data_IF_176569754311
#
_entry.id   IF_176569754311
#
_cell.length_a   1.000
_cell.length_b   1.000
_cell.length_c   1.000
_cell.angle_alpha   90.00
_cell.angle_beta   90.00
_cell.angle_gamma   90.00
#
_symmetry.space_group_name_H-M   'P 1'
#
loop_
_entity.id
_entity.type
_entity.pdbx_description
1 polymer ?
#
# COMPACT_ATOMS: atom_id res chain seq x y z
N UNK A 1 2.85 -25.83 7.22
CA UNK A 1 2.90 -25.58 8.71
C UNK A 1 1.82 -26.33 9.65
N UNK A 2 2.28 -26.52 10.88
CA UNK A 2 1.40 -27.73 11.79
C UNK A 2 1.28 -26.97 13.16
N UNK A 3 0.32 -27.08 13.75
CA UNK A 3 -0.17 -26.07 15.04
C UNK A 3 -0.96 -27.57 15.96
N UNK A 4 -0.71 -27.63 17.08
CA UNK A 4 -1.28 -28.35 17.80
C UNK A 4 -1.03 -27.38 18.92
N UNK A 5 -2.55 -28.05 19.34
CA UNK A 5 -3.58 -27.05 20.42
C UNK A 5 -3.08 -27.79 21.99
N UNK A 6 -3.59 -27.18 23.53
CA UNK A 6 -4.01 -28.07 23.91
C UNK A 6 -5.18 -28.72 24.10
N UNK A 7 -5.19 -29.87 24.92
CA UNK A 7 -6.45 -30.80 25.30
C UNK A 7 -7.30 -29.85 25.91
N UNK A 8 -7.47 -28.82 26.85
CA UNK A 8 -8.55 -27.90 26.78
C UNK A 8 -9.03 -26.78 26.15
N UNK A 9 -8.06 -26.84 24.93
CA UNK A 9 -8.42 -25.78 23.85
C UNK A 9 -9.15 -26.65 23.02
N UNK A 10 -8.45 -27.97 22.99
CA UNK A 10 -9.79 -28.86 22.25
C UNK A 10 -11.24 -29.11 22.51
N UNK A 11 -11.01 -29.37 23.50
CA UNK A 11 -12.57 -28.91 24.36
C UNK A 11 -13.25 -27.95 24.52
N UNK A 12 -12.66 -26.93 24.37
CA UNK A 12 -13.22 -26.06 24.25
C UNK A 12 -14.12 -25.43 22.41
N UNK A 13 -13.12 -25.76 21.86
CA UNK A 13 -13.22 -25.62 20.33
C UNK A 13 -14.20 -26.50 19.92
N UNK A 14 -14.57 -27.47 20.77
CA UNK A 14 -15.64 -28.58 20.64
C UNK A 14 -16.89 -27.81 20.88
N UNK A 15 -16.74 -27.56 21.99
CA UNK A 15 -18.08 -27.29 22.63
C UNK A 15 -18.52 -26.19 21.74
N UNK A 16 -17.76 -24.70 21.50
CA UNK A 16 -18.13 -23.65 20.74
C UNK A 16 -18.54 -23.98 19.47
N UNK A 17 -17.73 -24.80 18.91
CA UNK A 17 -18.42 -25.27 17.44
C UNK A 17 -19.72 -25.63 17.34
N UNK A 18 -20.00 -26.74 18.46
CA UNK A 18 -21.42 -27.57 18.60
C UNK A 18 -22.28 -26.60 18.61
N UNK A 19 -22.44 -25.67 19.59
CA UNK A 19 -23.16 -24.61 20.44
C UNK A 19 -23.56 -23.94 19.04
N UNK A 20 -22.66 -23.67 18.13
CA UNK A 20 -22.73 -22.55 16.95
C UNK A 20 -23.29 -23.33 15.81
N UNK A 21 -23.09 -24.67 15.94
CA UNK A 21 -23.15 -25.39 14.66
C UNK A 21 -22.35 -24.98 13.72
N UNK A 22 -21.23 -24.60 13.99
CA UNK A 22 -20.24 -24.34 12.54
C UNK A 22 -19.22 -25.94 11.84
N UNK A 23 -19.43 -25.50 11.00
CA UNK A 23 -19.11 -26.73 9.94
C UNK A 23 -17.97 -27.04 9.75
N UNK A 24 -17.34 -26.19 9.65
CA UNK A 24 -15.80 -26.38 9.87
C UNK A 24 -15.14 -25.82 11.23
N UNK A 25 -14.17 -26.64 11.55
CA UNK A 25 -13.56 -26.95 12.71
C UNK A 25 -12.34 -25.86 13.14
N UNK A 26 -11.71 -24.93 11.88
CA UNK A 26 -11.05 -23.81 11.70
C UNK A 26 -11.78 -22.33 11.82
N UNK A 27 -13.04 -22.62 11.97
CA UNK A 27 -14.36 -21.08 12.21
C UNK A 27 -14.31 -20.37 13.74
N UNK A 28 -13.98 -21.80 14.58
CA UNK A 28 -13.76 -20.97 16.39
C UNK A 28 -12.69 -20.99 16.94
N UNK A 29 -11.29 -21.38 16.35
CA UNK A 29 -10.06 -20.96 16.09
C UNK A 29 -9.80 -19.69 16.33
N UNK A 30 -10.79 -19.31 14.60
CA UNK A 30 -10.24 -17.81 13.69
C UNK A 30 -11.06 -16.56 14.28
N UNK A 31 -12.31 -17.10 15.38
CA UNK A 31 -12.85 -16.17 15.53
C UNK A 31 -12.15 -16.03 17.15
N UNK A 32 -11.57 -17.47 18.03
CA UNK A 32 -11.02 -16.73 19.09
C UNK A 32 -9.83 -15.73 19.20
N UNK A 33 -9.23 -16.22 17.86
CA UNK A 33 -7.61 -15.90 17.78
C UNK A 33 -7.91 -14.07 17.35
N UNK A 34 -8.87 -13.67 16.69
CA UNK A 34 -9.46 -12.70 16.16
C UNK A 34 -9.89 -11.45 17.77
N UNK A 35 -10.45 -12.58 18.36
CA UNK A 35 -11.33 -11.92 19.46
C UNK A 35 -10.15 -11.72 20.66
N UNK A 36 -9.10 -11.99 20.71
CA UNK A 36 -8.14 -12.08 21.46
C UNK A 36 -7.17 -10.66 21.02
N UNK A 37 -7.05 -10.66 20.27
CA UNK A 37 -6.27 -9.31 19.21
C UNK A 37 -7.20 -8.00 19.40
N UNK A 38 -8.20 -8.13 19.80
CA UNK A 38 -9.54 -7.09 19.49
C UNK A 38 -8.97 -6.50 21.28
N UNK A 39 -9.06 -7.58 22.16
CA UNK A 39 -8.65 -7.15 23.55
C UNK A 39 -7.35 -5.98 23.69
N UNK A 40 -6.62 -5.94 22.91
CA UNK A 40 -5.21 -5.60 22.94
C UNK A 40 -4.19 -6.49 23.65
N UNK A 41 -4.66 -7.73 24.19
CA UNK A 41 -3.77 -8.23 24.66
C UNK A 41 -1.99 -8.30 24.07
N UNK A 42 -1.18 -8.36 24.58
CA UNK A 42 0.06 -8.57 24.40
C UNK A 42 0.54 -9.42 25.07
N UNK A 43 1.18 -10.50 24.03
CA UNK A 43 2.35 -12.06 25.26
C UNK A 43 3.51 -11.86 25.04
N UNK A 44 4.25 -11.92 26.07
CA UNK A 44 5.91 -12.23 25.88
C UNK A 44 6.09 -13.85 25.64
N UNK A 45 6.58 -14.38 24.94
CA UNK A 45 6.54 -15.78 24.59
C UNK A 45 8.07 -16.32 25.83
N UNK A 46 8.88 -15.37 26.30
CA UNK A 46 9.71 -15.62 27.39
C UNK A 46 9.16 -15.94 28.57
N UNK A 47 8.07 -15.05 29.08
CA UNK A 47 7.76 -15.27 30.52
C UNK A 47 6.34 -15.28 30.29
N UNK A 48 5.36 -16.15 29.13
CA UNK A 48 4.09 -16.23 29.22
C UNK A 48 3.99 -18.05 29.32
N UNK A 49 3.19 -18.40 29.66
CA UNK A 49 2.64 -19.96 30.10
C UNK A 49 2.25 -20.36 28.12
N UNK A 50 3.43 -20.96 27.46
CA UNK A 50 3.09 -21.50 26.04
C UNK A 50 1.14 -22.37 26.44
N UNK A 51 0.57 -22.73 25.97
CA UNK A 51 -0.58 -23.68 26.27
C UNK A 51 0.21 -24.98 25.69
N UNK A 52 0.32 -26.32 26.27
CA UNK A 52 0.51 -27.98 26.13
C UNK A 52 0.17 -28.13 24.64
N UNK A 53 0.74 -28.94 24.14
CA UNK A 53 0.93 -29.57 22.85
C UNK A 53 0.05 -31.16 22.54
N UNK A 54 -0.71 -31.43 23.81
CA UNK A 54 -1.00 -32.33 23.98
C UNK A 54 -2.73 -33.21 23.30
N UNK A 55 -3.34 -31.63 22.63
CA UNK A 55 -4.70 -31.86 22.38
C UNK A 55 -4.57 -32.12 20.37
N UNK A 56 -5.84 -31.63 19.42
CA UNK A 56 -5.53 -31.65 18.15
C UNK A 56 -4.55 -31.20 17.56
N UNK A 57 -4.36 -31.97 16.26
CA UNK A 57 -2.85 -30.96 15.56
C UNK A 57 -4.06 -31.02 14.48
N UNK A 58 -3.83 -29.84 13.84
CA UNK A 58 -3.86 -28.82 12.43
C UNK A 58 -2.74 -29.54 11.73
N UNK A 59 -3.30 -30.46 10.55
CA UNK A 59 -1.79 -30.93 9.71
C UNK A 59 -1.90 -29.68 8.34
N UNK A 60 -2.94 -28.76 8.15
CA UNK A 60 -3.01 -28.05 6.79
C UNK A 60 -3.59 -27.16 7.63
N UNK A 61 -2.66 -25.63 7.10
CA UNK A 61 -3.05 -24.29 7.22
C UNK A 61 -4.05 -24.03 6.73
N UNK A 62 -4.94 -24.73 5.88
CA UNK A 62 -5.92 -24.40 5.08
C UNK A 62 -7.35 -24.62 6.17
N UNK A 63 -7.09 -25.92 6.99
CA UNK A 63 -8.01 -25.98 7.37
C UNK A 63 -7.95 -25.23 9.04
N UNK A 64 -7.12 -24.29 9.40
CA UNK A 64 -7.91 -23.75 10.87
C UNK A 64 -7.48 -22.14 9.95
N UNK A 65 -6.75 -21.61 8.71
CA UNK A 65 -7.33 -20.79 8.31
C UNK A 65 -8.11 -20.01 7.47
N UNK A 66 -8.47 -21.27 7.01
CA UNK A 66 -9.35 -21.00 5.83
C UNK A 66 -8.70 -20.51 4.42
N UNK A 67 -9.64 -21.22 3.00
CA UNK A 67 -9.14 -20.53 2.11
C UNK A 67 -10.12 -18.96 1.34
N UNK A 68 -10.07 -18.07 1.82
CA UNK A 68 -11.17 -17.04 1.48
C UNK A 68 -10.94 -16.26 0.98
N UNK A 69 -9.68 -16.14 0.47
CA UNK A 69 -8.95 -15.38 -0.60
C UNK A 69 -8.56 -16.30 -1.48
N UNK A 70 -8.96 -16.38 -2.50
CA UNK A 70 -8.45 -17.40 -3.81
C UNK A 70 -8.41 -19.03 -3.08
N UNK A 71 -7.54 -19.49 -4.09
CA UNK A 71 -7.04 -21.02 -3.52
C UNK A 71 -6.07 -21.55 -2.56
N UNK A 72 -5.28 -20.77 -2.47
CA UNK A 72 -4.54 -20.39 -1.23
C UNK A 72 -4.63 -19.99 0.35
N UNK A 73 -3.71 -21.12 1.14
CA UNK A 73 -4.12 -20.59 2.47
C UNK A 73 -4.06 -19.44 2.94
N UNK A 74 -5.29 -18.69 3.90
CA UNK A 74 -5.47 -17.55 4.63
C UNK A 74 -4.02 -17.19 5.95
N UNK A 75 -2.84 -18.19 5.88
CA UNK A 75 -2.05 -18.15 7.14
C UNK A 75 -0.97 -16.89 7.27
N UNK A 76 -1.16 -16.01 5.63
CA UNK A 76 -0.37 -15.35 5.32
C UNK A 76 -1.04 -13.55 6.39
N UNK A 77 -2.35 -14.09 6.01
CA UNK A 77 -2.94 -12.67 6.18
C UNK A 77 -2.98 -12.85 7.82
N UNK A 78 -3.17 -14.56 9.01
CA UNK A 78 -3.28 -13.89 9.92
C UNK A 78 -1.64 -13.67 10.73
N UNK A 79 -0.85 -14.35 9.53
CA UNK A 79 0.53 -13.95 10.27
C UNK A 79 0.84 -12.23 9.93
N UNK A 80 0.57 -11.64 9.11
CA UNK A 80 0.11 -10.03 9.01
C UNK A 80 -0.55 -9.32 10.51
N UNK A 81 -1.77 -10.14 10.24
CA UNK A 81 -2.39 -9.07 11.34
C UNK A 81 -1.47 -9.12 12.74
N UNK A 82 -1.04 -10.05 13.14
CA UNK A 82 -0.11 -10.48 14.44
C UNK A 82 0.80 -10.30 14.18
N UNK A 83 1.79 -9.80 13.07
CA UNK A 83 3.12 -8.86 13.01
C UNK A 83 2.76 -7.66 13.30
N UNK A 84 1.79 -7.04 12.66
CA UNK A 84 0.95 -5.57 13.25
C UNK A 84 0.56 -5.20 14.83
N UNK A 85 -0.07 -6.20 15.18
CA UNK A 85 -0.44 -6.41 16.10
C UNK A 85 1.09 -6.32 17.40
N UNK A 86 2.14 -6.52 17.13
CA UNK A 86 3.33 -6.50 17.73
C UNK A 86 4.28 -5.66 17.29
N UNK A 87 4.03 -4.91 16.30
CA UNK A 87 4.38 -4.00 15.34
C UNK A 87 6.08 -4.41 15.04
N UNK A 88 6.23 -5.39 14.72
CA UNK A 88 7.53 -6.22 14.10
C UNK A 88 6.94 -7.84 13.78
N UNK A 89 7.70 -8.50 12.08
CA UNK A 89 7.93 -9.44 11.90
C UNK A 89 8.48 -10.34 12.78
N UNK A 90 7.14 -11.78 12.98
CA UNK A 90 7.22 -12.73 13.48
C UNK A 90 7.90 -14.08 12.72
N UNK A 91 8.81 -14.41 12.99
CA UNK A 91 9.23 -15.58 12.42
C UNK A 91 8.05 -17.20 12.36
N UNK A 92 8.38 -18.40 11.47
CA UNK A 92 7.43 -19.12 11.85
C UNK A 92 7.22 -19.58 13.23
N UNK A 93 8.19 -19.98 13.96
CA UNK A 93 8.24 -20.47 15.30
C UNK A 93 7.67 -19.89 16.14
N UNK A 94 7.74 -18.43 16.25
CA UNK A 94 7.01 -17.14 16.79
C UNK A 94 6.02 -17.11 16.61
N UNK A 95 5.54 -16.97 15.56
CA UNK A 95 4.35 -16.91 14.97
C UNK A 95 3.04 -18.21 15.49
N UNK A 96 3.30 -19.55 15.38
CA UNK A 96 3.14 -20.45 16.19
C UNK A 96 2.39 -20.49 17.53
N UNK A 97 4.02 -19.21 18.52
CA UNK A 97 3.65 -19.76 19.62
C UNK A 97 2.88 -18.57 20.07
N UNK A 98 2.73 -17.92 19.44
CA UNK A 98 2.06 -16.43 19.93
C UNK A 98 0.55 -17.01 19.23
N UNK A 99 0.49 -17.00 18.36
CA UNK A 99 -1.11 -18.21 17.69
C UNK A 99 -1.53 -18.86 18.87
N UNK A 100 -1.00 -19.97 19.38
CA UNK A 100 -1.63 -20.71 20.40
C UNK A 100 -2.28 -19.64 21.30
N UNK A 101 -0.88 -18.73 22.18
CA UNK A 101 -1.57 -17.97 23.44
C UNK A 101 -2.75 -17.20 23.27
N UNK A 102 -2.84 -16.35 21.81
CA UNK A 102 -3.89 -16.13 21.50
C UNK A 102 -5.19 -16.87 21.19
N UNK A 103 -5.13 -17.96 20.78
CA UNK A 103 -5.83 -18.73 20.69
C UNK A 103 -6.55 -18.70 22.23
N UNK A 104 -5.72 -19.48 22.74
CA UNK A 104 -6.27 -19.74 24.38
C UNK A 104 -6.95 -18.85 24.83
N UNK A 105 -6.35 -17.67 25.53
CA UNK A 105 -6.91 -16.39 25.94
C UNK A 105 -8.19 -16.02 25.48
N UNK A 106 -8.31 -16.34 23.60
CA UNK A 106 -9.59 -16.06 22.90
C UNK A 106 -10.48 -17.27 23.84
N UNK A 107 -10.00 -17.90 23.87
CA UNK A 107 -10.97 -19.39 24.08
C UNK A 107 -11.84 -19.02 25.27
N UNK A 108 -10.65 -18.62 26.52
CA UNK A 108 -11.16 -18.33 27.57
C UNK A 108 -11.67 -16.98 27.65
N UNK A 109 -12.25 -16.20 26.73
CA UNK A 109 -13.09 -15.12 27.12
C UNK A 109 -14.44 -15.24 26.34
N UNK A 110 -13.82 -15.93 25.59
CA UNK A 110 -15.61 -17.04 24.66
C UNK A 110 -16.26 -17.13 26.26
N UNK A 111 -15.48 -18.55 26.40
CA UNK A 111 -16.36 -19.17 26.98
C UNK A 111 -16.78 -19.08 28.72
N UNK A 112 -15.85 -17.88 28.80
CA UNK A 112 -16.50 -17.50 30.35
C UNK A 112 -17.77 -16.30 29.94
N UNK A 113 -17.66 -15.69 28.89
CA UNK A 113 -19.10 -14.99 28.40
C UNK A 113 -20.04 -16.16 28.19
N UNK A 114 -19.77 -17.36 27.82
CA UNK A 114 -20.83 -18.43 27.37
C UNK A 114 -21.11 -18.62 28.41
N UNK A 115 -20.61 -19.09 29.68
CA UNK A 115 -21.29 -19.80 31.03
C UNK A 115 -21.79 -18.75 32.02
N UNK A 116 -22.12 -17.12 31.52
CA UNK A 116 -22.61 -16.37 31.93
C UNK A 116 -23.67 -16.01 31.49
N UNK A 117 -24.22 -16.89 30.30
CA UNK A 117 -25.05 -16.62 29.25
C UNK A 117 -26.24 -17.13 28.93
N UNK A 118 -27.34 -16.92 28.56
CA UNK A 118 -28.61 -17.83 29.11
C UNK A 118 -28.96 -17.70 27.77
N UNK A 119 -28.31 -19.43 27.13
CA UNK A 119 -28.28 -20.10 26.32
C UNK A 119 -29.84 -19.67 25.12
N UNK A 120 -31.18 -20.72 26.10
CA UNK A 120 -32.17 -20.33 25.23
C UNK A 120 -32.87 -19.10 25.04
N UNK A 121 -32.45 -18.01 25.67
CA UNK A 121 -32.66 -16.83 25.18
C UNK A 121 -32.11 -16.02 23.78
N UNK A 122 -31.36 -16.78 23.65
CA UNK A 122 -30.16 -16.61 22.28
C UNK A 122 -29.09 -15.35 22.77
N UNK A 123 -28.97 -15.17 24.15
CA UNK A 123 -28.04 -14.37 24.56
C UNK A 123 -26.28 -14.75 23.88
N UNK A 124 -25.85 -15.56 23.65
CA UNK A 124 -24.48 -16.67 23.10
C UNK A 124 -24.63 -16.04 21.78
N UNK A 125 -25.80 -15.29 20.95
CA UNK A 125 -25.88 -15.47 19.74
C UNK A 125 -25.35 -14.09 20.02
N UNK A 126 -25.78 -12.96 20.80
CA UNK A 126 -25.25 -11.57 20.98
C UNK A 126 -24.00 -11.37 21.26
N UNK A 127 -23.69 -12.26 21.98
CA UNK A 127 -22.18 -12.28 22.64
C UNK A 127 -21.55 -12.11 21.05
N UNK A 128 -21.37 -13.19 20.07
CA UNK A 128 -20.72 -13.36 19.09
C UNK A 128 -20.98 -12.09 17.88
N UNK A 129 -22.16 -11.41 17.75
CA UNK A 129 -22.25 -10.15 16.64
C UNK A 129 -21.81 -9.28 17.68
N UNK A 130 -21.55 -9.01 18.89
CA UNK A 130 -20.86 -7.92 19.60
C UNK A 130 -19.49 -7.84 19.00
N UNK A 131 -18.83 -9.10 18.97
CA UNK A 131 -17.48 -9.07 18.46
C UNK A 131 -17.31 -8.92 17.43
N UNK A 132 -18.13 -9.13 16.20
CA UNK A 132 -18.56 -9.22 15.15
C UNK A 132 -18.37 -7.60 14.55
N UNK A 133 -19.55 -7.31 14.64
CA UNK A 133 -20.17 -5.48 15.65
C UNK A 133 -18.78 -4.81 15.59
N UNK A 134 -17.90 -4.92 16.56
CA UNK A 134 -16.35 -4.49 17.28
C UNK A 134 -15.71 -4.47 16.19
N UNK A 135 -15.48 -5.83 15.60
CA UNK A 135 -14.71 -5.58 14.45
C UNK A 135 -15.04 -4.51 13.31
N UNK A 136 -16.15 -4.66 12.74
CA UNK A 136 -16.56 -3.82 11.77
C UNK A 136 -16.88 -2.50 12.15
N UNK A 137 -17.15 -1.59 13.53
CA UNK A 137 -16.77 -0.55 13.86
C UNK A 137 -14.99 0.30 13.67
N UNK A 138 -14.07 -0.56 13.64
CA UNK A 138 -12.53 -0.62 13.63
C UNK A 138 -12.68 -0.12 11.93
N UNK A 139 -13.65 -1.06 11.57
CA UNK A 139 -13.14 -0.60 10.05
C UNK A 139 -13.92 0.43 9.47
N UNK A 140 -15.33 1.48 10.03
CA UNK A 140 -15.88 2.65 9.97
C UNK A 140 -14.73 3.52 9.98
N UNK A 141 -13.65 3.59 10.34
CA UNK A 141 -12.26 4.59 10.60
C UNK A 141 -11.04 4.27 9.53
N UNK A 142 -11.19 3.12 9.10
CA UNK A 142 -10.21 2.42 8.18
C UNK A 142 -10.21 2.66 6.68
N UNK A 143 -11.42 2.21 6.41
CA UNK A 143 -11.66 3.02 5.17
C UNK A 143 -11.14 4.30 4.94
N UNK A 144 -10.41 4.60 5.00
CA UNK A 144 -9.20 6.21 4.75
C UNK A 144 -8.46 5.48 3.56
N UNK A 145 -9.07 5.17 2.50
CA UNK A 145 -8.75 5.51 1.16
C UNK A 145 -8.67 7.13 0.98
N UNK A 146 -7.42 7.82 1.12
CA UNK A 146 -6.89 9.00 1.78
C UNK A 146 -7.30 9.30 -0.58
N UNK A 147 -8.49 9.19 -0.61
CA UNK A 147 -8.70 9.78 -1.71
C UNK A 147 -9.43 11.17 -1.07
N UNK A 148 -8.35 11.50 -0.80
CA UNK A 148 -8.59 13.57 -0.89
C UNK A 148 -8.11 13.55 -2.84
N UNK A 149 -9.69 13.70 -3.35
CA UNK A 149 -9.34 14.55 -4.72
C UNK A 149 -8.98 15.97 -4.33
N UNK A 150 -8.01 15.85 -3.56
CA UNK A 150 -7.21 17.35 -3.49
C UNK A 150 -7.80 17.65 -5.63
N UNK A 151 -8.70 18.80 -5.55
CA UNK A 151 -8.75 19.08 -7.14
C UNK A 151 -8.01 20.28 -6.90
N UNK A 152 -6.71 19.56 -7.85
CA UNK A 152 -5.73 20.59 -7.64
C UNK A 152 -5.71 21.47 -8.94
N UNK A 153 -5.97 22.54 -8.58
CA UNK A 153 -7.01 23.78 -9.67
C UNK A 153 -5.80 23.89 -10.11
N UNK A 154 -4.84 23.38 -11.27
CA UNK A 154 -4.00 23.33 -12.28
C UNK A 154 -4.57 25.07 -13.15
N UNK A 155 -3.75 26.00 -13.06
CA UNK A 155 -3.58 27.14 -12.86
C UNK A 155 -2.54 27.25 -14.74
N UNK A 156 -3.72 27.12 -16.04
CA UNK A 156 -2.99 27.00 -17.22
C UNK A 156 -2.06 28.65 -17.29
N UNK A 157 -1.19 28.70 -17.76
CA UNK A 157 -0.27 29.71 -18.04
C UNK A 157 -0.73 30.68 -19.36
N UNK A 158 -1.11 32.21 -19.57
CA UNK A 158 -1.85 32.16 -21.12
C UNK A 158 -1.00 33.37 -21.47
N UNK A 159 0.46 33.95 -20.73
CA UNK A 159 1.20 34.60 -21.25
C UNK A 159 2.47 33.96 -22.30
N UNK A 160 3.00 34.92 -23.36
CA UNK A 160 3.84 34.29 -23.98
C UNK A 160 4.54 33.75 -23.42
N UNK A 161 5.37 32.43 -23.31
CA UNK A 161 6.69 31.72 -22.54
C UNK A 161 7.94 32.10 -24.02
N UNK A 162 9.03 32.36 -23.07
CA UNK A 162 10.13 33.35 -23.61
C UNK A 162 11.20 32.94 -22.81
N UNK A 163 11.93 32.21 -23.76
CA UNK A 163 13.87 32.43 -23.01
C UNK A 163 14.86 33.05 -24.43
N UNK A 164 15.86 32.86 -23.72
CA UNK A 164 17.31 33.38 -24.90
C UNK A 164 17.61 31.98 -24.83
N UNK A 165 18.26 31.91 -25.80
CA UNK A 165 19.01 30.11 -26.04
C UNK A 165 20.75 31.15 -26.51
N UNK A 166 21.27 32.10 -26.73
CA UNK A 166 22.48 32.86 -26.89
C UNK A 166 22.23 33.61 -27.68
N UNK A 167 23.58 33.67 -28.80
CA UNK A 167 23.96 34.92 -29.57
C UNK A 167 24.20 33.94 -30.78
N UNK A 168 23.37 35.10 -32.45
CA UNK A 168 23.99 34.72 -33.53
C UNK A 168 25.53 35.07 -33.86
N UNK A 169 26.40 34.58 -34.35
CA UNK A 169 27.97 35.37 -35.14
C UNK A 169 27.75 36.92 -35.31
N UNK A 170 26.46 37.48 -35.16
CA UNK A 170 26.28 38.62 -35.80
C UNK A 170 25.80 39.65 -33.91
N UNK A 171 25.95 38.86 -32.96
CA UNK A 171 25.63 39.56 -31.64
C UNK A 171 24.39 39.18 -31.30
N UNK A 172 23.21 39.04 -32.07
CA UNK A 172 21.88 39.19 -32.08
C UNK A 172 21.53 38.29 -31.26
N UNK A 173 20.59 38.64 -30.01
CA UNK A 173 19.72 37.49 -29.10
C UNK A 173 18.88 36.98 -29.74
N UNK A 174 18.93 34.89 -29.59
CA UNK A 174 18.12 34.16 -30.29
C UNK A 174 16.78 34.11 -29.39
N UNK A 175 15.99 34.58 -29.16
CA UNK A 175 14.55 34.79 -28.00
C UNK A 175 13.99 33.48 -29.31
N UNK A 176 13.49 32.37 -28.23
CA UNK A 176 12.75 31.30 -28.48
C UNK A 176 11.25 31.53 -27.59
N UNK A 177 9.73 31.65 -28.94
CA UNK A 177 8.65 31.69 -28.11
C UNK A 177 8.17 30.66 -28.34
N UNK A 178 8.33 29.33 -27.35
CA UNK A 178 7.65 28.32 -27.35
C UNK A 178 6.12 27.80 -27.30
N UNK A 179 4.88 29.00 -27.12
CA UNK A 179 3.81 28.74 -26.66
C UNK A 179 3.21 29.28 -28.29
N UNK A 180 4.11 29.95 -28.82
CA UNK A 180 3.82 30.95 -30.15
C UNK A 180 3.31 30.06 -31.30
N UNK A 181 1.96 29.66 -31.52
CA UNK A 181 1.73 28.96 -32.72
C UNK A 181 2.16 29.41 -34.06
N UNK A 182 2.58 30.28 -34.25
CA UNK A 182 2.83 31.02 -35.65
C UNK A 182 4.40 30.45 -35.67
N UNK A 183 5.22 30.05 -34.53
CA UNK A 183 6.76 29.84 -34.73
C UNK A 183 7.08 28.18 -34.51
N UNK A 184 5.89 27.72 -33.57
CA UNK A 184 5.99 26.66 -33.05
C UNK A 184 4.95 25.36 -33.50
N UNK A 185 4.79 24.43 -33.84
CA UNK A 185 3.39 23.70 -33.93
C UNK A 185 3.33 23.09 -32.87
N UNK A 186 4.46 22.38 -32.10
CA UNK A 186 4.13 21.95 -31.00
C UNK A 186 5.28 22.31 -29.40
N UNK A 187 5.13 22.63 -28.33
CA UNK A 187 6.72 22.66 -27.01
C UNK A 187 7.00 21.77 -27.04
N UNK A 188 7.48 20.73 -27.81
CA UNK A 188 8.46 19.63 -27.26
C UNK A 188 9.55 20.09 -28.04
N UNK A 189 10.89 19.91 -26.89
CA UNK A 189 12.15 20.66 -27.04
C UNK A 189 13.13 18.86 -26.88
N UNK A 190 13.81 19.03 -27.96
CA UNK A 190 15.04 18.08 -28.48
C UNK A 190 16.08 19.19 -28.74
N UNK A 191 17.00 18.42 -27.20
CA UNK A 191 18.78 18.68 -27.43
C UNK A 191 19.53 17.40 -27.38
N UNK A 192 20.12 17.69 -28.94
CA UNK A 192 21.34 16.80 -28.67
C UNK A 192 22.53 17.16 -28.87
N UNK A 193 23.91 16.35 -28.25
CA UNK A 193 24.94 16.42 -27.94
C UNK A 193 25.99 15.48 -27.60
N UNK A 194 27.42 15.57 -27.89
CA UNK A 194 27.87 14.81 -27.07
C UNK A 194 28.02 14.85 -25.69
N UNK A 195 28.59 13.72 -24.50
CA UNK A 195 29.22 13.65 -23.44
C UNK A 195 29.81 15.20 -23.14
N UNK A 196 29.77 16.17 -22.26
CA UNK A 196 30.86 16.91 -21.81
C UNK A 196 29.92 18.32 -22.87
N UNK A 197 29.32 17.95 -23.70
CA UNK A 197 28.89 19.56 -24.67
C UNK A 197 28.28 20.74 -24.09
N UNK A 198 27.85 20.50 -22.40
CA UNK A 198 26.86 21.44 -21.70
C UNK A 198 25.28 21.30 -21.92
N UNK A 199 25.20 20.37 -22.44
CA UNK A 199 23.23 19.98 -22.30
C UNK A 199 22.20 20.33 -21.20
N UNK A 200 23.38 19.67 -19.95
CA UNK A 200 22.83 19.51 -18.86
C UNK A 200 22.48 20.96 -18.30
N UNK A 201 23.96 21.80 -18.68
CA UNK A 201 23.90 22.93 -18.18
C UNK A 201 22.84 24.26 -19.01
N UNK A 202 22.63 24.21 -20.31
CA UNK A 202 21.53 24.58 -21.22
C UNK A 202 20.22 24.51 -20.85
N UNK A 203 19.88 23.23 -20.26
CA UNK A 203 18.57 22.79 -19.82
C UNK A 203 18.12 23.96 -18.93
N UNK A 204 18.91 23.66 -17.53
CA UNK A 204 19.05 24.37 -16.57
C UNK A 204 19.09 25.84 -16.92
N UNK A 205 19.80 26.46 -17.29
CA UNK A 205 19.84 27.85 -17.78
C UNK A 205 17.77 27.73 -18.58
N UNK A 206 17.39 27.59 -19.33
CA UNK A 206 16.12 27.25 -20.00
C UNK A 206 15.41 27.09 -18.76
N UNK A 207 15.13 26.37 -18.17
CA UNK A 207 14.17 26.02 -17.28
C UNK A 207 14.23 27.26 -15.90
N UNK A 208 15.56 27.78 -15.87
CA UNK A 208 15.85 28.88 -14.92
C UNK A 208 15.05 30.44 -15.70
N UNK A 209 15.63 30.70 -17.04
CA UNK A 209 14.77 31.60 -17.25
C UNK A 209 12.85 31.42 -17.58
N UNK A 210 12.95 30.26 -18.06
CA UNK A 210 11.44 30.03 -17.82
C UNK A 210 10.68 30.44 -16.34
N UNK A 211 10.89 29.35 -15.05
CA UNK A 211 10.69 29.87 -13.86
C UNK A 211 10.91 31.45 -13.30
N UNK A 212 11.47 32.30 -13.95
CA UNK A 212 11.98 33.61 -13.94
C UNK A 212 10.89 34.45 -14.93
N UNK A 213 10.90 34.26 -15.43
CA UNK A 213 9.99 34.65 -16.65
C UNK A 213 8.11 34.52 -15.91
N UNK A 214 8.32 33.29 -15.74
CA UNK A 214 6.71 33.02 -15.33
C UNK A 214 6.78 33.40 -13.95
N UNK A 215 7.67 34.38 -12.86
CA UNK A 215 7.49 34.60 -11.51
C UNK A 215 7.15 32.87 -11.02
N UNK A 216 7.71 31.75 -11.70
CA UNK A 216 7.54 30.63 -10.62
C UNK A 216 5.99 30.14 -10.58
N UNK A 217 5.16 30.89 -11.58
CA UNK A 217 3.81 30.31 -11.98
C UNK A 217 3.71 28.77 -12.50
N UNK A 218 4.41 28.68 -13.87
CA UNK A 218 4.56 27.58 -14.16
C UNK A 218 5.69 26.67 -13.01
N UNK A 219 4.91 25.28 -13.03
CA UNK A 219 5.78 24.55 -12.53
C UNK A 219 6.38 23.58 -13.84
N UNK A 220 7.69 23.20 -13.40
CA UNK A 220 8.05 21.83 -14.27
C UNK A 220 8.94 20.59 -13.11
N UNK A 221 8.79 19.59 -13.98
CA UNK A 221 9.76 18.54 -13.43
C UNK A 221 10.62 18.18 -14.37
N UNK A 222 11.64 17.67 -13.26
CA UNK A 222 13.30 17.98 -14.50
C UNK A 222 13.55 16.75 -13.51
N UNK A 223 13.82 15.25 -14.40
CA UNK A 223 14.26 14.06 -14.12
C UNK A 223 15.99 13.94 -14.67
N UNK A 224 16.89 13.70 -13.64
CA UNK A 224 18.18 13.29 -14.28
C UNK A 224 18.46 12.22 -13.77
N UNK A 225 19.01 11.18 -14.81
CA UNK A 225 18.69 10.46 -14.51
C UNK A 225 20.56 9.66 -14.79
N UNK A 226 21.31 10.82 -14.65
CA UNK A 226 22.41 10.44 -14.97
C UNK A 226 23.63 10.69 -13.39
N UNK A 227 22.61 11.23 -12.57
CA UNK A 227 23.29 11.58 -11.36
C UNK A 227 24.22 11.97 -11.15
N UNK A 228 24.17 13.34 -11.89
CA UNK A 228 25.71 14.77 -12.06
C UNK A 228 25.13 15.74 -10.83
N UNK A 229 24.24 16.11 -10.06
CA UNK A 229 23.60 16.77 -9.26
C UNK A 229 23.80 16.19 -7.79
N UNK A 230 25.01 16.53 -6.67
CA UNK A 230 24.57 16.70 -5.45
C UNK A 230 24.51 18.15 -4.91
N UNK A 231 23.43 17.74 -4.52
CA UNK A 231 22.08 19.00 -3.56
C UNK A 231 23.05 19.28 -3.27
N UNK A 232 24.57 19.75 -3.01
CA UNK A 232 25.17 21.29 -2.81
C UNK A 232 25.66 22.11 -3.65
N UNK A 233 26.08 21.14 -5.03
CA UNK A 233 26.03 22.28 -6.32
C UNK A 233 24.82 22.38 -7.06
N UNK A 234 23.78 21.65 -6.86
CA UNK A 234 22.24 22.25 -7.43
C UNK A 234 21.44 23.65 -6.26
N UNK A 235 22.17 23.63 -5.31
CA UNK A 235 21.80 24.57 -4.43
C UNK A 235 21.28 26.08 -5.38
N UNK A 236 21.98 26.72 -5.97
CA UNK A 236 21.99 28.00 -6.64
C UNK A 236 20.47 27.83 -7.45
N UNK A 237 20.81 26.41 -8.20
CA UNK A 237 19.22 26.54 -9.13
C UNK A 237 18.36 26.41 -8.62
N UNK A 238 18.18 25.51 -7.21
CA UNK A 238 17.26 24.97 -6.59
C UNK A 238 16.31 26.30 -5.82
N UNK A 239 17.38 27.09 -5.59
CA UNK A 239 17.02 28.12 -4.72
C UNK A 239 16.12 29.63 -5.46
N UNK A 240 17.35 29.34 -6.91
CA UNK A 240 16.42 30.34 -7.77
C UNK A 240 14.94 29.96 -8.60
N UNK A 241 15.17 28.92 -8.48
CA UNK A 241 14.04 28.20 -9.31
C UNK A 241 12.66 27.82 -8.30
N UNK A 242 12.61 27.95 -7.21
CA UNK A 242 12.07 27.72 -5.65
C UNK A 242 11.64 26.11 -5.80
N UNK A 243 12.67 25.16 -6.38
CA UNK A 243 12.27 24.12 -6.42
C UNK A 243 12.79 23.07 -5.20
N UNK A 244 11.94 21.87 -5.16
CA UNK A 244 12.43 21.11 -4.11
C UNK A 244 13.51 19.48 -4.97
N UNK A 245 14.42 19.08 -4.14
CA UNK A 245 15.05 18.32 -4.61
C UNK A 245 14.45 16.90 -4.15
N UNK A 246 14.30 15.81 -5.02
CA UNK A 246 13.85 14.36 -4.20
C UNK A 246 14.85 13.55 -5.04
N UNK A 247 15.61 12.89 -4.01
CA UNK A 247 16.56 11.81 -3.98
C UNK A 247 15.78 10.46 -4.32
N UNK A 248 15.08 10.21 -5.31
CA UNK A 248 14.20 8.72 -5.58
C UNK A 248 15.05 7.59 -4.38
N UNK A 249 16.45 7.17 -5.08
CA UNK A 249 16.85 6.21 -4.50
C UNK A 249 17.59 6.30 -2.81
N UNK A 250 17.73 7.37 -2.60
CA UNK A 250 17.82 7.33 -1.30
C UNK A 250 16.96 7.87 -0.48
N UNK A 251 15.88 8.72 -0.86
CA UNK A 251 14.19 8.96 0.02
C UNK A 251 13.56 7.19 0.30
N UNK A 252 14.11 6.81 -0.17
CA UNK A 252 13.36 5.61 -0.13
C UNK A 252 11.56 5.05 -0.98
N UNK A 253 12.48 6.25 -1.96
CA UNK A 253 11.22 6.05 -2.92
C UNK A 253 9.95 7.19 -2.71
N UNK A 254 9.39 7.22 -4.21
CA UNK A 254 8.31 8.44 -4.39
C UNK A 254 7.55 8.34 -3.30
N UNK A 255 6.62 9.02 -2.49
CA UNK A 255 5.50 8.85 -1.60
C UNK A 255 4.34 8.52 -2.58
N UNK A 256 4.20 8.42 -3.51
CA UNK A 256 3.02 7.62 -4.72
C UNK A 256 2.35 6.09 -4.83
N UNK A 257 1.31 6.08 -4.78
CA UNK A 257 0.43 4.56 -4.54
C UNK A 257 -0.48 4.70 -6.00
N UNK A 258 0.35 4.16 -6.75
CA UNK A 258 -0.14 3.78 -8.64
C UNK A 258 -1.72 3.38 -8.56
N UNK A 259 -2.19 3.04 -7.26
CA UNK A 259 -3.67 2.21 -7.36
C UNK A 259 -4.35 3.53 -7.25
N UNK A 260 -3.89 4.64 -6.87
CA UNK A 260 -4.87 6.11 -6.82
C UNK A 260 -5.63 6.18 -8.72
N UNK A 261 -4.62 5.65 -9.39
CA UNK A 261 -5.15 5.62 -11.18
C UNK A 261 -6.50 4.62 -10.69
N UNK A 262 -6.98 3.99 -10.51
CA UNK A 262 -8.03 3.61 -10.50
C UNK A 262 -9.25 4.08 -9.66
N UNK A 263 -10.18 3.99 -10.91
CA UNK A 263 -11.50 4.56 -10.60
C UNK A 263 -12.10 3.58 -9.67
N UNK A 264 -12.59 4.30 -8.52
CA UNK A 264 -14.05 3.23 -8.13
C UNK A 264 -15.77 3.23 -8.52
N UNK A 265 -15.30 3.79 -9.22
CA UNK A 265 -16.84 4.20 -10.11
C UNK A 265 -16.61 2.71 -10.91
N UNK A 266 -18.19 2.14 -10.61
CA UNK A 266 -18.00 0.90 -11.41
C UNK A 266 -17.84 0.79 -12.86
N UNK A 267 -18.21 1.56 -13.69
CA UNK A 267 -18.51 1.71 -15.02
C UNK A 267 -16.86 2.32 -15.47
N UNK A 268 -16.28 2.93 -14.73
CA UNK A 268 -15.07 3.37 -15.05
C UNK A 268 -13.82 2.87 -14.52
N UNK A 269 -14.07 2.03 -13.57
CA UNK A 269 -13.12 0.49 -12.76
C UNK A 269 -12.72 -0.28 -13.91
N UNK A 270 -13.28 -1.41 -14.56
CA UNK A 270 -12.59 -2.18 -15.38
C UNK A 270 -11.89 -1.02 -16.32
N UNK A 271 -12.07 0.02 -16.74
CA UNK A 271 -10.89 0.77 -17.82
C UNK A 271 -9.78 0.68 -17.08
N UNK A 272 -9.55 1.93 -15.91
CA UNK A 272 -8.74 2.74 -15.40
C UNK A 272 -8.04 1.35 -14.47
N UNK A 273 -8.54 -0.05 -14.15
CA UNK A 273 -7.69 -1.52 -14.03
C UNK A 273 -6.81 -1.59 -15.31
N UNK A 274 -7.47 -1.68 -16.23
CA UNK A 274 -6.73 -2.20 -17.83
C UNK A 274 -5.40 -1.05 -17.89
N UNK A 275 -6.02 0.41 -18.11
CA UNK A 275 -4.74 1.05 -18.16
C UNK A 275 -3.80 1.18 -17.05
N UNK A 276 -4.01 0.95 -16.18
CA UNK A 276 -2.97 0.71 -14.90
C UNK A 276 -2.02 -0.80 -15.42
N UNK A 277 -3.03 -1.71 -16.03
CA UNK A 277 -1.93 -3.19 -15.94
C UNK A 277 -1.03 -2.54 -17.41
N UNK A 278 -1.65 -1.77 -18.23
CA UNK A 278 -0.99 -1.92 -20.05
C UNK A 278 -0.21 -0.81 -18.95
N UNK A 279 0.59 0.01 -18.33
CA UNK A 279 1.57 1.04 -18.10
C UNK A 279 2.18 0.19 -17.21
N UNK A 280 2.10 -0.48 -16.25
CA UNK A 280 3.14 -1.90 -15.62
C UNK A 280 3.61 -2.86 -16.86
N UNK A 281 2.67 -2.87 -18.09
CA UNK A 281 3.26 -3.83 -19.40
C UNK A 281 4.65 -3.48 -19.71
N UNK A 282 4.24 -2.03 -19.41
CA UNK A 282 5.17 -0.88 -20.74
C UNK A 282 6.51 -1.32 -20.37
N UNK A 283 6.66 -1.04 -18.86
CA UNK A 283 7.60 -0.79 -17.79
C UNK A 283 8.50 -2.41 -17.44
N UNK A 284 7.47 -3.32 -17.08
CA UNK A 284 7.74 -4.51 -16.92
C UNK A 284 8.27 -5.48 -17.98
N UNK A 285 9.79 -5.80 -18.05
CA UNK A 285 10.19 -6.89 -18.90
C UNK A 285 9.66 -8.06 -18.95
N UNK A 286 8.83 -8.48 -20.34
CA UNK A 286 8.56 -10.27 -20.48
C UNK A 286 7.13 -10.54 -19.30
N UNK A 287 6.40 -9.49 -19.27
CA UNK A 287 4.93 -9.29 -19.28
C UNK A 287 4.49 -10.15 -19.82
N UNK A 288 3.60 -11.51 -20.03
CA UNK A 288 2.85 -11.52 -21.06
C UNK A 288 1.63 -11.53 -20.48
N UNK A 289 0.83 -11.99 -21.90
CA UNK A 289 -0.47 -11.81 -21.66
C UNK A 289 -1.67 -12.66 -20.82
N UNK A 290 -1.07 -14.06 -20.06
CA UNK A 290 -1.10 -14.48 -18.95
C UNK A 290 -0.99 -13.62 -17.89
N UNK A 291 0.20 -12.87 -17.63
CA UNK A 291 0.66 -12.24 -16.47
C UNK A 291 -0.43 -11.07 -16.35
N UNK A 292 -0.41 -10.47 -17.55
CA UNK A 292 -1.87 -8.99 -17.59
C UNK A 292 -3.00 -9.79 -17.26
N UNK A 293 -3.58 -10.74 -17.39
CA UNK A 293 -4.72 -11.35 -17.24
C UNK A 293 -5.00 -11.80 -15.59
N UNK A 294 -3.87 -12.24 -15.24
CA UNK A 294 -4.01 -12.57 -13.81
C UNK A 294 -3.96 -10.97 -12.53
N UNK A 295 -2.96 -10.09 -13.32
CA UNK A 295 -2.51 -8.81 -12.80
C UNK A 295 -4.31 -7.96 -12.83
N UNK A 296 -4.99 -7.74 -13.90
CA UNK A 296 -6.01 -7.79 -14.35
C UNK A 296 -7.16 -8.29 -13.32
N UNK A 297 -7.21 -9.72 -13.33
CA UNK A 297 -8.14 -10.26 -12.20
C UNK A 297 -8.17 -9.67 -10.56
N UNK A 298 -6.90 -9.62 -10.04
CA UNK A 298 -6.33 -9.36 -8.68
C UNK A 298 -6.75 -8.19 -8.58
N UNK A 299 -6.86 -7.28 -9.06
CA UNK A 299 -7.09 -6.01 -8.91
C UNK A 299 -8.88 -5.50 -8.74
N UNK A 300 -9.26 -6.34 -9.61
CA UNK A 300 -10.91 -6.51 -10.14
C UNK A 300 -11.38 -7.02 -8.69
#
# INVERSE_FOLDING_TARGET
>A
MRIKISKENDELLYKLKTLYNFKNDGIVPRIAFSNSLLSGKIFDIENDIIPSSDGKEFRDDKAIFGTVIGNGSNTIIFKSILDQHYGRNTFEDEFIKLFKLHLNHGLEIWNSKIEKANISKGDHIDILLKVVKSGLDLRKNVVKTNISSKNINVKEFEDLLTFELGQTEEDENVVIKINDLREFDNRNIAIAGMAGSGKTQLMKDILYQISKNTSNELKFIFFDYKGEGNPEQLKPFLDATKCEFVDIVNDGGIEFNPFLSINLDERQRPFSIRAFVDTISTFVPRMGVSQENILITLIN
#
